data_IF_608825691703
#
_entry.id   IF_608825691703
#
_cell.length_a   1.000
_cell.length_b   1.000
_cell.length_c   1.000
_cell.angle_alpha   90.00
_cell.angle_beta   90.00
_cell.angle_gamma   90.00
#
_symmetry.space_group_name_H-M   'P 1'
#
loop_
_entity.id
_entity.type
_entity.pdbx_description
1 polymer ?
#
# COMPACT_ATOMS: atom_id res chain seq x y z
N UNK A 1 11.90 15.24 9.56
CA UNK A 1 12.15 14.02 9.32
C UNK A 1 13.31 12.42 10.31
N UNK A 2 12.68 12.10 11.26
CA UNK A 2 14.04 12.22 12.08
C UNK A 2 14.20 10.51 10.96
N UNK A 3 15.65 9.79 11.36
CA UNK A 3 16.56 8.99 10.43
C UNK A 3 15.93 7.66 10.58
N UNK A 4 15.62 6.71 10.43
CA UNK A 4 15.06 5.56 10.41
C UNK A 4 16.83 5.14 10.82
N UNK A 5 17.02 4.78 11.64
CA UNK A 5 17.77 3.75 13.02
C UNK A 5 17.17 2.43 12.29
N UNK A 6 17.79 1.82 11.26
CA UNK A 6 17.90 0.57 11.14
C UNK A 6 18.58 -0.51 12.20
N UNK A 7 18.47 -0.16 13.34
CA UNK A 7 18.76 -1.62 13.85
C UNK A 7 18.43 -2.68 13.77
N UNK A 8 18.43 -3.26 11.91
CA UNK A 8 17.78 -4.95 12.05
C UNK A 8 18.89 -5.93 12.22
N UNK A 9 18.93 -6.97 12.61
CA UNK A 9 19.86 -8.15 11.86
C UNK A 9 19.21 -8.20 10.47
N UNK A 10 19.63 -8.35 9.54
CA UNK A 10 19.64 -8.70 8.23
C UNK A 10 19.75 -9.92 7.93
N UNK A 11 19.22 -10.66 7.94
CA UNK A 11 19.14 -12.30 7.32
C UNK A 11 19.11 -12.57 5.71
N UNK A 12 19.87 -12.60 4.81
CA UNK A 12 19.24 -12.98 3.55
C UNK A 12 19.68 -14.33 2.81
N UNK A 13 18.64 -15.13 2.51
CA UNK A 13 18.59 -16.25 1.84
C UNK A 13 18.18 -16.35 0.62
N UNK A 14 18.73 -17.22 0.04
CA UNK A 14 17.92 -17.62 -1.28
C UNK A 14 17.02 -18.72 -2.17
N UNK A 15 15.45 -18.04 -1.82
CA UNK A 15 15.02 -19.23 -1.50
C UNK A 15 14.94 -20.28 -2.67
N UNK A 16 14.67 -21.50 -2.47
CA UNK A 16 14.46 -22.37 -3.26
C UNK A 16 13.06 -22.37 -4.11
N UNK A 17 12.23 -21.13 -3.60
CA UNK A 17 11.06 -21.29 -4.47
C UNK A 17 11.16 -21.38 -5.88
N UNK A 18 10.70 -22.64 -6.66
CA UNK A 18 10.29 -22.34 -7.97
C UNK A 18 9.86 -21.09 -8.67
N UNK A 19 10.80 -20.07 -9.13
CA UNK A 19 10.30 -18.86 -10.21
C UNK A 19 9.84 -19.18 -11.23
N UNK A 20 8.63 -18.29 -11.91
CA UNK A 20 8.64 -18.81 -13.04
C UNK A 20 9.94 -17.87 -13.97
N UNK A 21 11.01 -17.41 -13.31
CA UNK A 21 11.92 -16.80 -14.42
C UNK A 21 13.67 -17.98 -14.21
N UNK A 22 14.50 -17.48 -14.87
CA UNK A 22 15.64 -17.45 -14.69
C UNK A 22 16.34 -17.45 -13.27
N UNK A 23 16.04 -16.35 -12.62
CA UNK A 23 16.64 -15.89 -11.50
C UNK A 23 15.53 -16.99 -10.25
N UNK A 24 16.53 -16.60 -9.35
CA UNK A 24 16.23 -16.99 -7.84
C UNK A 24 15.27 -16.08 -7.19
N UNK A 25 14.34 -16.16 -6.63
CA UNK A 25 14.12 -15.40 -5.22
C UNK A 25 15.12 -15.14 -3.80
N UNK A 26 15.40 -13.79 -3.61
CA UNK A 26 16.16 -13.90 -2.62
C UNK A 26 15.07 -13.13 -1.72
N UNK A 27 15.15 -13.72 -0.32
CA UNK A 27 14.47 -13.47 1.21
C UNK A 27 15.52 -12.54 1.63
N UNK A 28 15.25 -11.25 1.94
CA UNK A 28 15.56 -10.73 2.89
C UNK A 28 14.98 -10.57 3.94
N UNK A 29 14.79 -11.07 5.31
CA UNK A 29 14.46 -10.62 6.30
C UNK A 29 14.99 -9.67 7.47
N UNK A 30 14.11 -8.62 7.42
CA UNK A 30 14.61 -7.42 8.44
C UNK A 30 13.71 -7.76 9.72
N UNK A 31 14.17 -7.86 10.74
CA UNK A 31 13.77 -8.10 11.61
C UNK A 31 13.46 -6.32 12.38
N UNK A 32 12.37 -5.55 12.01
CA UNK A 32 12.55 -4.46 11.89
C UNK A 32 11.33 -4.74 12.92
N UNK A 33 10.90 -3.39 13.49
CA UNK A 33 9.38 -3.19 14.01
C UNK A 33 8.53 -2.11 12.98
N UNK A 34 8.88 -2.99 11.86
CA UNK A 34 7.87 -2.48 10.90
C UNK A 34 6.60 -1.97 11.26
N UNK A 35 6.31 -1.08 11.73
CA UNK A 35 5.13 -0.48 11.88
C UNK A 35 4.38 0.15 10.55
N UNK A 36 3.53 -1.06 10.39
CA UNK A 36 3.29 -1.21 8.73
C UNK A 36 3.00 0.03 8.35
N UNK A 37 3.53 0.55 7.68
CA UNK A 37 3.71 2.08 7.05
C UNK A 37 2.46 2.49 6.30
N UNK A 38 1.39 1.92 6.03
CA UNK A 38 0.41 2.00 5.24
C UNK A 38 -0.17 3.10 5.71
N UNK A 39 -0.33 4.37 5.42
CA UNK A 39 -1.11 5.47 5.80
C UNK A 39 -2.80 5.03 5.81
N UNK A 40 -3.42 4.97 7.17
CA UNK A 40 -4.65 4.45 7.60
C UNK A 40 -5.08 5.65 7.02
N UNK A 41 -6.00 4.92 5.89
CA UNK A 41 -7.05 5.63 5.08
C UNK A 41 -8.39 6.13 5.73
N UNK A 42 -8.70 6.86 5.70
CA UNK A 42 -10.05 7.46 6.93
C UNK A 42 -11.38 7.50 5.79
N UNK A 43 -12.50 7.56 5.93
CA UNK A 43 -13.84 7.18 4.99
C UNK A 43 -14.05 9.19 5.33
N UNK A 44 -13.17 9.96 4.96
CA UNK A 44 -13.90 11.17 4.98
C UNK A 44 -15.21 11.91 4.41
N UNK A 45 -15.33 11.16 3.05
CA UNK A 45 -16.98 11.37 2.53
C UNK A 45 -17.91 10.89 2.94
N UNK A 46 -18.00 10.43 4.01
CA UNK A 46 -19.30 10.07 4.65
C UNK A 46 -19.95 10.86 5.66
N UNK A 47 -18.72 11.97 6.33
CA UNK A 47 -19.74 13.04 7.52
C UNK A 47 -18.37 13.31 8.61
N UNK A 48 -18.71 13.29 9.46
CA UNK A 48 -17.99 13.63 10.89
C UNK A 48 -17.07 15.14 10.95
N UNK A 49 -17.15 15.51 9.79
CA UNK A 49 -16.53 16.74 9.59
C UNK A 49 -16.52 17.70 11.02
N UNK A 50 -17.58 17.88 11.55
CA UNK A 50 -17.84 18.69 12.52
C UNK A 50 -17.68 18.67 14.10
N UNK A 51 -17.43 16.95 14.19
CA UNK A 51 -16.94 15.85 15.07
C UNK A 51 -15.42 16.25 15.04
N UNK A 52 -14.26 15.81 13.83
CA UNK A 52 -13.28 16.29 13.94
C UNK A 52 -13.22 17.84 14.07
N UNK A 53 -13.67 19.11 13.55
CA UNK A 53 -13.58 20.56 13.57
C UNK A 53 -13.35 20.65 15.62
N UNK A 54 -14.44 20.19 15.96
CA UNK A 54 -14.81 20.26 17.39
C UNK A 54 -13.84 19.59 17.95
N UNK A 55 -12.98 18.53 17.98
CA UNK A 55 -12.09 18.13 19.08
C UNK A 55 -10.51 19.01 18.65
N UNK A 56 -10.27 19.47 17.36
CA UNK A 56 -8.82 20.08 17.00
C UNK A 56 -9.54 21.34 17.44
N UNK A 57 -10.11 21.77 17.15
CA UNK A 57 -10.69 23.17 17.66
C UNK A 57 -10.31 23.63 19.49
N UNK A 58 -10.67 22.83 19.97
CA UNK A 58 -10.30 22.50 21.78
C UNK A 58 -9.04 23.13 21.77
N UNK A 59 -8.21 22.59 21.24
CA UNK A 59 -6.51 22.58 21.69
C UNK A 59 -5.63 23.39 20.79
N UNK A 60 -6.08 23.64 19.64
CA UNK A 60 -5.43 24.57 18.40
C UNK A 60 -5.11 25.86 18.43
N UNK A 61 -5.72 26.60 19.78
CA UNK A 61 -5.49 28.20 20.38
C UNK A 61 -4.06 27.73 21.15
N UNK A 62 -4.36 26.74 21.97
CA UNK A 62 -2.89 26.11 22.36
C UNK A 62 -1.44 25.87 21.69
N UNK A 63 -1.71 24.89 20.47
CA UNK A 63 -0.58 25.40 19.73
C UNK A 63 -0.15 26.27 19.05
N UNK A 64 -1.63 27.09 19.04
CA UNK A 64 -1.12 28.51 18.14
C UNK A 64 -0.11 29.19 18.91
N UNK A 65 -0.31 29.33 20.60
CA UNK A 65 0.45 29.97 21.24
C UNK A 65 1.66 29.86 21.35
N UNK A 66 2.16 28.36 21.35
CA UNK A 66 3.38 27.99 21.20
C UNK A 66 4.35 28.08 19.95
N UNK A 67 3.64 28.01 19.26
CA UNK A 67 4.19 28.54 17.72
C UNK A 67 4.80 29.83 17.98
N UNK A 68 3.60 30.75 18.31
CA UNK A 68 3.63 32.33 18.71
C UNK A 68 5.15 32.71 19.16
N UNK A 69 5.35 31.71 20.37
CA UNK A 69 6.31 31.99 21.29
C UNK A 69 7.79 31.39 21.35
N UNK A 70 7.72 30.25 19.65
CA UNK A 70 9.28 29.68 19.79
C UNK A 70 10.12 30.48 19.75
N UNK A 71 11.39 30.30 19.93
CA UNK A 71 12.70 31.13 19.73
C UNK A 71 13.43 30.34 18.57
N UNK A 72 13.30 28.71 18.70
CA UNK A 72 14.49 28.19 18.27
C UNK A 72 13.37 27.35 17.41
N UNK A 73 14.50 26.54 16.58
CA UNK A 73 14.08 25.68 15.99
C UNK A 73 13.64 24.18 16.47
N UNK A 74 13.99 23.74 17.28
CA UNK A 74 13.64 22.56 18.31
C UNK A 74 12.44 22.90 19.03
N UNK A 75 11.93 24.13 19.63
CA UNK A 75 11.03 24.24 20.15
C UNK A 75 9.83 24.21 18.78
N UNK A 76 9.81 24.82 17.95
CA UNK A 76 9.49 24.63 16.38
C UNK A 76 9.00 23.60 15.99
N UNK A 77 9.99 22.36 15.70
CA UNK A 77 9.75 20.97 16.01
C UNK A 77 8.76 20.64 16.61
N UNK A 78 9.05 20.75 17.92
CA UNK A 78 7.84 19.73 18.91
C UNK A 78 6.53 20.39 18.75
N UNK A 79 6.38 21.99 18.40
CA UNK A 79 4.74 22.24 18.00
C UNK A 79 4.62 21.43 16.82
N UNK A 80 5.61 21.34 15.90
CA UNK A 80 4.90 20.59 14.85
C UNK A 80 4.51 19.14 14.73
N UNK A 81 5.36 18.64 15.88
CA UNK A 81 5.07 17.22 16.33
C UNK A 81 3.58 16.92 17.06
N UNK A 82 3.73 18.35 17.70
CA UNK A 82 2.22 18.07 18.69
C UNK A 82 1.13 18.33 17.91
N UNK A 83 1.14 19.13 16.70
CA UNK A 83 0.13 19.46 15.83
C UNK A 83 -0.27 18.37 14.87
N UNK A 84 1.13 17.68 14.27
CA UNK A 84 0.77 16.37 13.59
C UNK A 84 0.05 15.40 14.52
N UNK A 85 0.19 14.99 15.81
CA UNK A 85 -0.35 13.76 16.90
C UNK A 85 -1.63 14.80 16.72
N UNK A 86 -2.23 16.04 17.07
CA UNK A 86 -3.16 16.25 17.71
C UNK A 86 -4.05 15.86 16.19
N UNK A 87 -3.45 16.24 14.81
CA UNK A 87 -4.46 16.00 13.68
C UNK A 87 -4.69 14.33 13.39
N UNK A 88 -3.75 13.79 13.96
CA UNK A 88 -3.82 12.25 13.91
C UNK A 88 -4.79 11.26 14.93
N UNK A 89 -4.88 12.01 15.90
CA UNK A 89 -5.91 11.80 17.13
C UNK A 89 -6.98 12.06 16.97
N UNK A 90 -7.61 13.76 16.78
CA UNK A 90 -8.77 13.88 16.43
C UNK A 90 -9.69 13.12 14.97
N UNK A 91 -8.72 13.31 13.94
CA UNK A 91 -8.71 12.11 13.14
C UNK A 91 -9.53 10.84 13.20
N UNK A 92 -8.54 10.02 13.91
CA UNK A 92 -8.68 9.09 14.79
C UNK A 92 -9.79 8.36 15.29
N UNK A 93 -10.57 9.68 15.83
CA UNK A 93 -11.64 9.78 17.02
C UNK A 93 -12.92 10.55 16.24
N UNK A 94 -12.93 10.90 14.92
CA UNK A 94 -13.90 11.48 13.90
C UNK A 94 -13.97 10.43 12.58
N UNK A 95 -13.42 10.05 12.44
CA UNK A 95 -13.06 9.55 11.25
C UNK A 95 -13.32 7.60 11.41
N UNK A 96 -13.92 6.97 10.24
CA UNK A 96 -14.24 5.19 10.42
C UNK A 96 -12.54 5.16 9.71
N UNK A 97 -12.10 4.38 9.77
CA UNK A 97 -11.08 3.68 9.11
C UNK A 97 -11.46 3.23 8.11
N UNK A 98 -10.96 3.01 7.02
CA UNK A 98 -11.51 2.07 6.27
C UNK A 98 -10.34 0.92 6.39
N UNK A 99 -11.21 -0.49 6.23
CA UNK A 99 -10.60 -1.52 6.11
C UNK A 99 -9.39 -1.74 4.72
N UNK A 100 -8.68 -1.65 4.76
CA UNK A 100 -7.52 -2.41 3.93
C UNK A 100 -7.90 -3.47 3.64
N UNK A 101 -8.08 -3.53 2.29
CA UNK A 101 -8.24 -5.84 2.34
C UNK A 101 -7.06 -5.66 2.43
N UNK A 102 -6.08 -6.81 2.78
CA UNK A 102 -4.97 -7.50 2.86
C UNK A 102 -5.18 -8.15 1.65
N UNK A 103 -3.83 -8.24 1.00
CA UNK A 103 -3.73 -9.13 -0.16
C UNK A 103 -3.88 -10.39 0.05
N UNK A 104 -5.11 -10.76 -0.07
CA UNK A 104 -5.19 -12.18 0.27
C UNK A 104 -4.26 -13.16 -0.69
N UNK A 105 -4.01 -14.12 -0.75
CA UNK A 105 -3.71 -15.31 -1.32
C UNK A 105 -4.58 -14.48 -2.83
N UNK A 106 -3.28 -14.89 -3.94
CA UNK A 106 -4.56 -14.39 -5.53
C UNK A 106 -5.59 -15.60 -5.39
N UNK A 107 -6.64 -15.22 -6.15
CA UNK A 107 -7.73 -16.07 -6.45
C UNK A 107 -7.31 -17.60 -7.68
N UNK A 108 -6.08 -16.94 -8.29
CA UNK A 108 -5.70 -18.46 -9.23
C UNK A 108 -4.87 -18.98 -8.38
N UNK A 109 -4.55 -18.88 -7.16
CA UNK A 109 -3.44 -19.85 -6.16
C UNK A 109 -4.48 -20.54 -5.58
N UNK A 110 -4.76 -22.08 -6.17
CA UNK A 110 -5.06 -23.33 -5.37
C UNK A 110 -4.50 -24.22 -4.89
N UNK A 111 -5.02 -24.91 -3.90
CA UNK A 111 -4.53 -26.02 -3.11
C UNK A 111 -3.49 -27.26 -3.77
N UNK A 112 -4.24 -27.35 -5.12
CA UNK A 112 -3.51 -28.33 -6.20
C UNK A 112 -1.90 -27.51 -6.44
N UNK A 113 -1.87 -26.20 -6.72
CA UNK A 113 -0.58 -25.73 -6.92
C UNK A 113 0.30 -25.66 -5.77
N UNK A 114 -0.44 -25.56 -4.32
CA UNK A 114 0.10 -25.80 -3.15
C UNK A 114 0.48 -27.39 -3.46
N UNK A 115 0.07 -28.26 -3.73
CA UNK A 115 0.18 -29.72 -3.06
C UNK A 115 1.67 -29.99 -4.79
N UNK A 116 1.68 -29.68 -6.00
CA UNK A 116 2.32 -29.70 -7.12
C UNK A 116 3.61 -29.28 -6.79
N UNK A 117 3.34 -28.00 -5.53
CA UNK A 117 4.73 -26.89 -5.07
C UNK A 117 5.56 -28.01 -4.24
N UNK A 118 4.63 -28.41 -3.42
CA UNK A 118 5.41 -28.78 -2.45
C UNK A 118 5.78 -30.56 -2.87
N UNK A 119 5.36 -30.88 -3.93
CA UNK A 119 6.20 -32.69 -4.47
C UNK A 119 7.06 -32.04 -5.54
N UNK A 120 7.17 -31.29 -6.20
CA UNK A 120 8.21 -30.71 -6.97
C UNK A 120 9.20 -30.17 -5.95
N UNK A 121 9.35 -29.91 -4.92
CA UNK A 121 10.28 -29.40 -4.12
C UNK A 121 10.80 -30.76 -3.65
N UNK A 122 10.00 -31.59 -3.23
CA UNK A 122 10.16 -32.98 -2.42
C UNK A 122 11.44 -33.65 -3.73
N UNK A 123 11.12 -34.05 -4.59
CA UNK A 123 11.99 -34.05 -6.30
C UNK A 123 12.84 -33.96 -6.01
N UNK A 124 13.11 -32.95 -5.99
CA UNK A 124 14.45 -31.84 -5.77
C UNK A 124 15.19 -32.11 -5.10
N UNK A 125 14.63 -32.19 -3.77
CA UNK A 125 15.58 -32.78 -2.44
C UNK A 125 15.91 -33.75 -2.53
N UNK A 126 14.96 -34.81 -3.00
CA UNK A 126 15.68 -36.34 -3.21
C UNK A 126 16.59 -36.82 -4.62
N UNK A 127 16.35 -35.88 -5.81
CA UNK A 127 17.54 -35.86 -6.70
C UNK A 127 19.05 -35.32 -5.98
N UNK A 128 19.19 -34.30 -5.74
CA UNK A 128 19.80 -33.27 -4.88
C UNK A 128 21.08 -34.60 -3.89
N UNK A 129 20.06 -35.51 -3.11
CA UNK A 129 20.69 -36.31 -1.82
C UNK A 129 20.59 -37.96 -2.89
N UNK A 130 20.37 -37.82 -3.98
CA UNK A 130 21.14 -38.91 -4.93
C UNK A 130 22.35 -39.42 -5.36
N UNK A 131 22.40 -41.01 -4.92
CA UNK A 131 23.79 -41.43 -5.69
C UNK A 131 23.80 -40.73 -6.87
N UNK A 132 25.53 -40.45 -7.45
CA UNK A 132 25.57 -40.39 -8.97
C UNK A 132 24.79 -41.11 -9.69
N UNK A 133 24.87 -42.06 -9.97
CA UNK A 133 24.38 -43.15 -10.82
C UNK A 133 22.64 -42.71 -10.87
N UNK A 134 22.04 -42.32 -9.87
CA UNK A 134 20.49 -42.50 -10.14
C UNK A 134 20.30 -40.76 -10.27
N UNK A 135 21.20 -40.08 -9.68
CA UNK A 135 21.01 -38.42 -10.07
C UNK A 135 20.24 -37.86 -11.29
N UNK A 136 21.46 -38.38 -12.15
CA UNK A 136 20.91 -37.47 -13.59
C UNK A 136 19.78 -38.21 -13.60
N UNK A 137 18.92 -39.67 -13.54
CA UNK A 137 17.40 -40.06 -13.95
C UNK A 137 16.22 -39.17 -12.78
N UNK A 138 16.94 -39.28 -12.03
CA UNK A 138 16.14 -38.61 -10.41
C UNK A 138 16.16 -36.66 -11.46
N UNK A 139 16.97 -35.89 -11.85
CA UNK A 139 17.25 -34.57 -12.03
C UNK A 139 15.83 -34.69 -13.61
N UNK A 140 15.92 -36.10 -14.34
CA UNK A 140 15.11 -35.99 -15.30
C UNK A 140 13.91 -36.08 -15.01
N UNK A 141 13.22 -36.35 -14.05
CA UNK A 141 12.14 -36.72 -13.33
C UNK A 141 11.88 -35.33 -12.88
N UNK A 142 12.79 -34.72 -12.32
CA UNK A 142 12.26 -33.52 -11.44
C UNK A 142 12.05 -32.22 -12.24
N UNK A 143 13.36 -32.01 -13.49
CA UNK A 143 13.01 -31.36 -14.53
C UNK A 143 11.25 -31.32 -15.68
N UNK A 144 10.41 -32.83 -15.26
CA UNK A 144 9.21 -33.31 -16.18
C UNK A 144 8.39 -32.36 -15.39
N UNK A 145 8.71 -32.64 -14.11
CA UNK A 145 7.70 -32.01 -13.36
C UNK A 145 7.68 -30.64 -12.86
N UNK A 146 8.87 -30.19 -13.05
CA UNK A 146 8.92 -29.10 -12.70
C UNK A 146 8.10 -27.92 -14.00
N UNK A 147 8.36 -28.77 -15.17
CA UNK A 147 7.84 -28.01 -16.38
C UNK A 147 6.58 -28.04 -16.42
N UNK A 148 5.72 -29.26 -15.79
CA UNK A 148 4.13 -29.36 -15.72
C UNK A 148 3.68 -28.16 -14.42
N UNK A 149 4.46 -28.14 -13.75
CA UNK A 149 3.76 -27.00 -12.55
C UNK A 149 4.28 -25.45 -13.39
N UNK A 150 5.28 -25.35 -13.83
CA UNK A 150 5.20 -23.50 -14.61
C UNK A 150 4.20 -23.66 -15.53
N UNK A 151 3.61 -24.57 -16.09
CA UNK A 151 2.95 -24.75 -16.88
C UNK A 151 1.17 -24.70 -16.24
N UNK A 152 0.71 -25.02 -15.24
CA UNK A 152 -0.12 -25.10 -14.71
C UNK A 152 -0.43 -23.50 -14.23
N UNK A 153 0.72 -23.32 -13.53
CA UNK A 153 0.88 -21.72 -13.08
C UNK A 153 0.39 -20.81 -13.81
N UNK A 154 0.74 -20.56 -15.20
CA UNK A 154 1.30 -19.83 -16.33
C UNK A 154 -0.71 -20.11 -16.87
N UNK A 155 -1.49 -21.43 -16.79
CA UNK A 155 -3.12 -21.68 -17.06
C UNK A 155 -3.61 -20.63 -16.29
N UNK A 156 -3.05 -21.28 -14.69
CA UNK A 156 -3.90 -20.64 -13.84
C UNK A 156 -3.94 -19.11 -13.78
N UNK A 157 -2.72 -18.43 -13.97
CA UNK A 157 -2.96 -16.93 -13.79
C UNK A 157 -3.87 -16.57 -15.37
N UNK A 158 -3.28 -17.34 -16.40
CA UNK A 158 -3.76 -16.47 -17.94
C UNK A 158 -5.82 -17.23 -17.29
N UNK A 159 -6.22 -18.34 -17.00
CA UNK A 159 -7.63 -18.41 -16.63
C UNK A 159 -8.09 -17.51 -15.65
N UNK A 160 -7.66 -17.01 -14.72
CA UNK A 160 -8.20 -15.98 -13.88
C UNK A 160 -8.40 -14.54 -14.31
N UNK A 161 -6.84 -14.17 -15.22
CA UNK A 161 -6.66 -12.61 -15.44
C UNK A 161 -8.02 -12.56 -17.20
N UNK A 162 -8.24 -14.19 -17.72
CA UNK A 162 -9.51 -14.29 -18.87
C UNK A 162 -10.76 -13.73 -17.95
N UNK A 163 -10.86 -14.46 -17.14
CA UNK A 163 -12.38 -14.57 -16.30
C UNK A 163 -12.52 -13.12 -15.91
N UNK A 164 -11.03 -12.38 -15.50
CA UNK A 164 -11.73 -10.69 -14.11
C UNK A 164 -11.82 -10.37 -15.73
N UNK A 165 -11.44 -10.31 -16.76
CA UNK A 165 -11.51 -9.34 -18.42
C UNK A 165 -12.89 -9.31 -18.76
N UNK A 166 -13.74 -10.75 -18.32
CA UNK A 166 -14.73 -11.27 -19.23
C UNK A 166 -15.84 -11.20 -18.27
N UNK A 167 -15.32 -10.32 -16.88
CA UNK A 167 -16.50 -9.66 -15.97
C UNK A 167 -16.79 -7.39 -16.35
N UNK A 168 -15.81 -7.58 -17.31
CA UNK A 168 -15.37 -6.37 -17.74
C UNK A 168 -17.22 -5.88 -18.74
N UNK A 169 -17.92 -4.93 -17.55
CA UNK A 169 -18.74 -4.24 -18.25
C UNK A 169 -18.71 -2.92 -19.00
N UNK A 170 -17.88 -2.21 -18.77
CA UNK A 170 -17.36 -0.87 -19.47
C UNK A 170 -15.72 -1.11 -19.70
N UNK A 171 -15.84 -0.35 -21.21
CA UNK A 171 -14.34 -0.57 -21.77
C UNK A 171 -13.43 0.36 -20.41
N UNK A 172 -13.75 1.45 -20.22
CA UNK A 172 -12.74 1.75 -19.48
C UNK A 172 -12.99 1.78 -17.94
N UNK A 173 -13.45 0.36 -17.49
CA UNK A 173 -13.84 0.21 -16.15
C UNK A 173 -12.55 -0.40 -15.19
N UNK A 174 -12.84 -1.05 -14.48
CA UNK A 174 -12.14 -1.65 -13.18
C UNK A 174 -10.91 -1.76 -13.80
N UNK A 175 -10.88 -3.37 -15.24
CA UNK A 175 -10.80 -4.18 -15.84
C UNK A 175 -9.60 -3.24 -16.55
N UNK A 176 -9.74 -2.16 -17.32
CA UNK A 176 -8.91 -1.32 -18.02
C UNK A 176 -8.19 -0.66 -16.89
N UNK A 177 -8.61 0.35 -15.94
CA UNK A 177 -7.52 0.37 -14.98
C UNK A 177 -6.31 -0.17 -14.23
N UNK A 178 -7.27 -1.51 -14.22
CA UNK A 178 -5.99 -2.65 -13.55
C UNK A 178 -5.34 -2.86 -14.29
N UNK A 179 -5.09 -2.82 -15.79
CA UNK A 179 -3.91 -3.20 -16.70
C UNK A 179 -3.30 -2.06 -17.00
N UNK A 180 -3.72 -0.91 -17.18
CA UNK A 180 -3.16 0.40 -17.33
C UNK A 180 -2.75 1.27 -16.08
N UNK A 181 -3.08 1.01 -14.77
CA UNK A 181 -2.78 1.88 -13.75
C UNK A 181 -0.95 2.00 -13.84
N UNK A 182 -0.85 3.24 -14.40
CA UNK A 182 0.87 4.19 -13.50
C UNK A 182 -0.36 4.06 -12.56
N UNK A 183 0.47 3.42 -11.57
CA UNK A 183 0.76 4.55 -9.69
C UNK A 183 0.53 5.44 -9.93
N UNK A 184 -0.45 6.48 -9.67
CA UNK A 184 -0.37 7.48 -9.21
C UNK A 184 0.50 7.71 -7.79
N UNK A 185 1.74 7.71 -7.84
CA UNK A 185 2.09 8.17 -6.63
C UNK A 185 1.99 9.30 -5.83
N UNK A 186 2.04 8.79 -4.48
CA UNK A 186 1.94 10.22 -3.62
C UNK A 186 2.47 11.33 -3.65
N UNK A 187 3.30 11.46 -4.76
CA UNK A 187 4.28 12.50 -5.22
C UNK A 187 3.98 12.76 -6.45
N UNK A 188 2.89 12.18 -6.93
CA UNK A 188 2.31 13.09 -7.84
C UNK A 188 0.63 13.33 -8.00
N UNK A 189 0.25 13.48 -6.82
CA UNK A 189 -1.12 14.11 -6.07
C UNK A 189 -1.05 15.52 -6.26
N UNK A 190 0.02 16.27 -5.63
CA UNK A 190 0.23 17.69 -6.02
C UNK A 190 -0.27 17.87 -7.41
N UNK A 191 1.00 17.65 -8.28
CA UNK A 191 0.74 17.65 -9.68
C UNK A 191 -0.48 17.59 -10.36
N UNK A 192 -1.72 16.76 -9.74
CA UNK A 192 -2.78 16.39 -10.74
C UNK A 192 -4.08 17.19 -10.04
N UNK A 193 -3.87 17.75 -8.64
CA UNK A 193 -4.84 18.70 -7.88
C UNK A 193 -4.71 20.29 -8.47
N UNK A 194 -2.74 20.69 -8.77
CA UNK A 194 -2.90 21.91 -9.00
C UNK A 194 -3.32 21.92 -11.11
N UNK A 195 -3.23 21.14 -11.49
CA UNK A 195 -3.10 21.33 -13.02
C UNK A 195 -1.58 22.08 -13.70
N UNK A 196 -0.90 22.80 -13.22
CA UNK A 196 0.11 23.29 -13.60
C UNK A 196 1.32 22.52 -12.50
N UNK A 197 2.36 21.64 -13.22
CA UNK A 197 3.67 21.44 -12.61
C UNK A 197 4.26 22.52 -12.05
N UNK A 198 4.28 23.81 -12.40
CA UNK A 198 5.21 24.69 -12.09
C UNK A 198 4.98 25.60 -10.71
N UNK A 199 4.03 25.12 -9.97
CA UNK A 199 3.91 25.98 -8.55
C UNK A 199 4.80 25.37 -7.33
N UNK A 200 4.94 26.25 -5.98
CA UNK A 200 6.05 25.48 -5.13
C UNK A 200 5.30 25.21 -3.97
N UNK A 201 5.64 24.46 -3.25
CA UNK A 201 4.79 23.00 -1.86
C UNK A 201 4.15 24.13 -1.47
N UNK A 202 4.57 25.37 -1.45
CA UNK A 202 3.78 25.92 -0.34
C UNK A 202 2.27 26.12 -1.20
N UNK A 203 2.23 26.30 -2.57
CA UNK A 203 1.04 26.92 -3.26
C UNK A 203 0.67 25.47 -3.45
N UNK A 204 0.85 24.63 -3.52
CA UNK A 204 0.39 22.94 -3.67
C UNK A 204 -0.22 22.77 -2.33
N UNK A 205 0.36 22.83 -0.86
CA UNK A 205 -0.18 22.55 0.17
C UNK A 205 -1.21 24.05 0.58
N UNK A 206 -0.98 25.39 -0.26
CA UNK A 206 -2.47 26.01 0.17
C UNK A 206 -3.52 25.91 -0.56
N UNK A 207 -3.80 25.02 -1.64
CA UNK A 207 -4.67 24.82 -2.84
C UNK A 207 -5.31 23.29 -2.22
N UNK A 208 -4.47 22.73 -1.63
CA UNK A 208 -5.37 21.53 -0.97
C UNK A 208 -6.12 22.05 0.61
N UNK A 209 -5.35 23.16 1.50
CA UNK A 209 -5.67 23.65 2.18
C UNK A 209 -7.07 24.27 1.60
N UNK A 210 -7.33 25.33 0.55
CA UNK A 210 -8.39 25.44 0.06
C UNK A 210 -9.39 25.04 -0.12
N UNK A 211 -9.03 23.64 -0.59
CA UNK A 211 -10.25 22.43 -1.32
C UNK A 211 -10.86 22.23 -0.32
N UNK A 212 -9.57 21.49 0.56
CA UNK A 212 -10.43 21.14 2.19
C UNK A 212 -11.62 21.64 2.93
N UNK A 213 -10.84 23.07 3.03
CA UNK A 213 -11.72 24.13 3.38
C UNK A 213 -12.67 24.89 3.16
N UNK A 214 -12.76 25.24 1.94
CA UNK A 214 -14.10 25.26 1.19
C UNK A 214 -14.97 24.49 1.01
N UNK A 215 -14.86 23.54 1.06
CA UNK A 215 -16.13 22.40 0.80
C UNK A 215 -17.32 22.86 2.06
N UNK A 216 -16.70 23.33 3.23
CA UNK A 216 -18.06 24.33 3.86
C UNK A 216 -18.53 25.67 3.62
N UNK A 217 -18.41 26.18 2.45
CA UNK A 217 -18.77 27.22 2.43
C UNK A 217 -19.89 26.82 1.19
N UNK A 218 -19.92 25.78 1.02
CA UNK A 218 -21.04 25.71 -0.25
C UNK A 218 -22.72 24.89 0.50
N UNK A 219 -22.26 24.57 1.97
CA UNK A 219 -23.17 23.93 2.42
C UNK A 219 -24.08 25.28 3.66
N UNK A 220 -24.02 26.56 3.64
CA UNK A 220 -24.45 27.61 3.91
C UNK A 220 -25.04 28.66 3.55
N UNK A 221 -24.98 28.06 2.03
CA UNK A 221 -25.52 29.10 1.05
C UNK A 221 -27.04 28.58 0.83
N UNK A 222 -27.54 27.47 1.47
CA UNK A 222 -28.82 26.76 1.10
C UNK A 222 -29.85 27.38 2.01
N UNK A 223 -29.65 27.74 3.29
CA UNK A 223 -30.18 28.15 4.49
C UNK A 223 -30.82 29.48 4.21
N UNK A 224 -30.46 29.77 3.63
CA UNK A 224 -31.29 32.05 3.13
C UNK A 224 -31.65 32.09 2.47
N UNK A 225 -32.61 31.58 1.82
CA UNK A 225 -33.46 31.86 0.15
C UNK A 225 -34.80 31.35 0.95
N UNK A 226 -35.41 31.46 1.89
CA UNK A 226 -36.78 31.26 2.11
C UNK A 226 -37.49 31.50 2.99
N UNK A 227 -37.89 33.03 2.55
CA UNK A 227 -38.97 34.17 3.20
C UNK A 227 -39.13 34.97 2.56
#
# INVERSE_FOLDING_TARGET
MPPIIIDSSINREVLEEISLSDHRYIETTIASTVANQFHKRYKTRLGNHLRFVNILGKEIFHLERKIKAARNSGELNNATIELQTLIINARNRSFKIKKQLLITKPNWWTEQLEIHKKNVRALRRRAQRAPEIERQARYLVFKKEKAKYKRHIKQARNMDWRKFCSTASHPDGKQYKAAFRKSVFPSQIPYLMSGDPKGSLQEAAQNILDQICHSKKLQSNHLNTAT
#
